data_IF_829214170426
#
_entry.id   IF_829214170426
#
_cell.length_a   1.000
_cell.length_b   1.000
_cell.length_c   1.000
_cell.angle_alpha   90.00
_cell.angle_beta   90.00
_cell.angle_gamma   90.00
#
_symmetry.space_group_name_H-M   'P 1'
#
loop_
_entity.id
_entity.type
_entity.pdbx_description
1 polymer ?
#
# COMPACT_ATOMS: atom_id res chain seq x y z
N UNK A 1 -18.28 45.91 -14.79
CA UNK A 1 -17.42 44.96 -14.88
C UNK A 1 -16.64 44.06 -15.90
N UNK A 2 -15.46 44.38 -15.95
CA UNK A 2 -14.69 43.81 -17.66
C UNK A 2 -14.90 42.54 -17.80
N UNK A 3 -15.41 41.80 -18.91
CA UNK A 3 -15.07 40.19 -19.09
C UNK A 3 -13.86 39.80 -19.14
N UNK A 4 -12.53 40.94 -18.95
CA UNK A 4 -11.65 40.30 -18.62
C UNK A 4 -11.25 39.88 -17.39
N UNK A 5 -11.94 40.81 -16.32
CA UNK A 5 -11.80 40.60 -14.82
C UNK A 5 -12.60 39.28 -14.37
N UNK A 6 -13.76 39.10 -15.11
CA UNK A 6 -14.49 37.68 -14.93
C UNK A 6 -13.13 36.42 -15.61
N UNK A 7 -12.89 36.54 -16.53
CA UNK A 7 -11.82 35.43 -16.81
C UNK A 7 -10.49 35.54 -16.33
N UNK A 8 -10.14 36.45 -15.61
CA UNK A 8 -9.04 36.53 -14.38
C UNK A 8 -9.70 35.30 -12.97
N UNK A 9 -10.53 35.94 -12.77
CA UNK A 9 -11.59 35.58 -11.44
C UNK A 9 -11.29 33.75 -11.42
N UNK A 10 -11.94 33.69 -13.15
CA UNK A 10 -11.91 31.86 -12.94
C UNK A 10 -10.43 31.09 -13.03
N UNK A 11 -9.81 31.86 -13.81
CA UNK A 11 -8.47 30.99 -13.72
C UNK A 11 -7.88 30.90 -12.50
N UNK A 12 -8.15 31.91 -11.45
CA UNK A 12 -7.38 31.57 -10.00
C UNK A 12 -8.04 30.57 -9.58
N UNK A 13 -9.46 29.92 -9.63
CA UNK A 13 -10.35 29.54 -9.03
C UNK A 13 -9.65 28.00 -9.75
N UNK A 14 -8.72 27.65 -10.25
CA UNK A 14 -8.80 26.17 -11.30
C UNK A 14 -6.98 26.22 -10.30
N UNK A 15 -6.32 27.04 -9.89
CA UNK A 15 -4.67 26.81 -9.04
C UNK A 15 -5.38 25.75 -7.71
N UNK A 16 -6.64 24.85 -8.19
CA UNK A 16 -6.49 23.89 -7.31
C UNK A 16 -5.61 23.27 -6.25
N UNK A 17 -5.10 24.17 -5.39
CA UNK A 17 -3.54 23.74 -4.65
C UNK A 17 -4.07 22.32 -3.99
N UNK A 18 -3.20 21.03 -4.50
CA UNK A 18 -3.80 19.47 -4.25
C UNK A 18 -3.39 19.87 -2.52
N UNK A 19 -4.26 19.68 -2.05
CA UNK A 19 -4.30 19.26 -0.42
C UNK A 19 -3.78 18.51 -0.18
N UNK A 20 -3.21 17.52 -0.67
CA UNK A 20 -2.33 16.06 -0.66
C UNK A 20 -1.03 15.91 -1.07
N UNK A 21 -0.20 15.22 -0.26
CA UNK A 21 1.35 15.20 -0.98
C UNK A 21 1.35 13.60 -1.08
N UNK A 22 2.19 13.49 -2.54
CA UNK A 22 2.15 12.33 -3.48
C UNK A 22 3.49 11.49 -2.78
N UNK A 23 3.43 10.56 -2.71
CA UNK A 23 4.70 9.57 -1.89
C UNK A 23 5.42 9.09 -2.99
N UNK A 24 6.53 8.82 -2.92
CA UNK A 24 7.39 8.02 -3.95
C UNK A 24 8.64 7.29 -3.68
N UNK A 25 9.13 5.93 -3.47
CA UNK A 25 10.28 5.58 -2.79
C UNK A 25 11.12 4.97 -3.88
N UNK A 26 12.10 4.64 -4.36
CA UNK A 26 12.60 3.57 -4.86
C UNK A 26 12.89 1.98 -4.34
N UNK A 27 12.43 1.95 -2.96
CA UNK A 27 12.57 0.86 -2.03
C UNK A 27 11.46 0.10 -2.52
N UNK A 28 10.02 0.80 -3.17
CA UNK A 28 9.19 -0.06 -3.47
C UNK A 28 9.02 -0.16 -5.30
N UNK A 29 8.25 -1.07 -5.84
CA UNK A 29 7.74 -1.13 -7.23
C UNK A 29 7.71 0.20 -7.38
N UNK A 30 8.15 0.88 -8.30
CA UNK A 30 6.99 1.87 -9.30
C UNK A 30 6.04 1.77 -9.76
N UNK A 31 5.19 2.40 -9.49
CA UNK A 31 3.90 2.94 -10.26
C UNK A 31 3.38 2.34 -11.49
N UNK A 32 3.11 1.36 -11.76
CA UNK A 32 3.26 0.93 -13.40
C UNK A 32 1.95 1.50 -13.86
N UNK A 33 1.01 2.49 -13.60
CA UNK A 33 -0.23 2.75 -14.29
C UNK A 33 -0.11 4.99 -13.68
N UNK A 34 -1.34 4.93 -13.92
CA UNK A 34 -1.72 6.50 -13.15
C UNK A 34 -1.97 6.77 -11.82
N UNK A 35 -1.15 6.38 -10.52
CA UNK A 35 -1.46 6.36 -9.10
C UNK A 35 -0.01 6.75 -8.95
N UNK A 36 -0.34 7.09 -7.62
CA UNK A 36 0.72 7.18 -6.84
C UNK A 36 1.14 5.77 -5.83
N UNK A 37 2.21 5.87 -5.25
CA UNK A 37 2.39 4.75 -4.32
C UNK A 37 1.91 5.07 -3.08
N UNK A 38 1.62 5.88 -2.60
CA UNK A 38 0.97 6.91 -1.59
C UNK A 38 0.22 8.10 -1.58
N UNK A 39 -0.65 8.74 -1.06
CA UNK A 39 -0.83 10.15 -0.81
C UNK A 39 -0.94 10.06 1.02
N UNK A 40 -0.25 11.45 1.10
CA UNK A 40 -0.41 11.60 2.42
C UNK A 40 -1.78 13.07 2.25
N UNK A 41 -2.52 13.18 3.36
CA UNK A 41 -3.38 14.10 3.34
C UNK A 41 -4.24 14.15 4.62
N UNK A 42 -4.21 15.51 6.04
CA UNK A 42 -4.67 15.52 7.06
C UNK A 42 -3.72 14.18 8.02
N UNK A 43 -2.70 14.15 8.15
CA UNK A 43 -2.34 13.27 8.95
C UNK A 43 -2.11 11.48 8.37
N UNK A 44 -2.54 11.05 7.35
CA UNK A 44 -2.86 10.26 7.17
C UNK A 44 -2.17 9.87 5.89
N UNK A 45 -1.86 8.57 5.10
CA UNK A 45 -0.96 8.26 4.35
C UNK A 45 -2.27 7.00 3.96
N UNK A 46 -2.87 7.00 2.39
CA UNK A 46 -3.02 6.16 2.08
C UNK A 46 -2.12 5.25 0.89
N UNK A 47 -2.23 4.19 1.20
CA UNK A 47 -0.86 3.63 0.78
C UNK A 47 -2.11 2.43 -0.65
N UNK A 48 -1.24 2.76 -1.51
CA UNK A 48 -1.75 1.80 -2.71
C UNK A 48 -1.48 0.69 -2.59
N UNK A 49 -1.89 -0.57 -3.37
CA UNK A 49 -1.94 -1.97 -3.14
C UNK A 49 -0.90 -2.38 -3.48
N UNK A 50 0.19 -2.98 -2.41
CA UNK A 50 1.63 -3.33 -3.01
C UNK A 50 1.59 -4.95 -3.05
N UNK A 51 2.10 -5.28 -4.46
CA UNK A 51 2.14 -6.49 -5.15
C UNK A 51 3.86 -7.10 -4.63
N UNK A 52 3.72 -8.31 -5.03
CA UNK A 52 5.06 -9.22 -4.66
C UNK A 52 6.20 -8.80 -5.61
N UNK A 53 6.32 -7.83 -6.04
CA UNK A 53 7.45 -7.64 -6.74
C UNK A 53 8.58 -6.95 -6.44
N UNK A 54 10.11 -7.18 -6.79
CA UNK A 54 11.29 -6.96 -6.35
C UNK A 54 10.73 -5.53 -7.65
N UNK A 55 11.62 -4.13 -6.40
CA UNK A 55 12.00 -2.51 -6.80
C UNK A 55 12.65 -2.67 -8.16
N UNK A 56 13.68 -3.45 -7.94
CA UNK A 56 14.82 -3.26 -9.00
C UNK A 56 14.75 -3.69 -10.18
N UNK A 57 13.82 -5.15 -10.29
CA UNK A 57 14.02 -6.28 -11.74
C UNK A 57 12.15 -5.88 -11.91
N UNK A 58 11.57 -5.43 -11.45
CA UNK A 58 9.96 -5.19 -11.58
C UNK A 58 9.56 -6.58 -11.81
N UNK A 59 10.08 -7.22 -11.01
CA UNK A 59 9.38 -8.76 -11.70
C UNK A 59 8.64 -9.29 -10.50
N UNK A 60 7.49 -9.97 -10.62
CA UNK A 60 7.31 -10.78 -9.31
C UNK A 60 8.34 -11.72 -8.64
N UNK A 61 8.65 -11.82 -7.50
CA UNK A 61 9.27 -12.64 -6.70
C UNK A 61 9.04 -14.21 -6.81
N UNK A 62 9.87 -14.86 -7.04
CA UNK A 62 9.68 -16.95 -6.75
C UNK A 62 9.11 -17.22 -5.84
N UNK A 63 8.25 -18.27 -6.00
CA UNK A 63 8.23 -18.90 -4.58
C UNK A 63 6.27 -18.51 -4.62
N UNK A 64 5.99 -19.36 -3.16
CA UNK A 64 4.55 -19.56 -3.44
C UNK A 64 4.33 -18.43 -2.39
N UNK A 65 2.75 -18.79 -2.31
CA UNK A 65 1.88 -17.35 -1.81
C UNK A 65 2.88 -16.83 -0.17
N UNK A 66 3.50 -17.71 0.19
CA UNK A 66 4.20 -17.04 1.43
C UNK A 66 5.32 -16.11 1.19
N UNK A 67 6.34 -16.41 0.30
CA UNK A 67 7.17 -15.65 -0.36
C UNK A 67 6.73 -14.18 -0.94
N UNK A 68 6.26 -14.62 -1.72
CA UNK A 68 5.16 -12.93 -2.61
C UNK A 68 4.64 -12.32 -1.25
N UNK A 69 3.54 -12.82 -0.15
CA UNK A 69 3.02 -12.07 1.29
C UNK A 69 4.63 -10.99 1.85
N UNK A 70 5.65 -11.81 1.93
CA UNK A 70 6.66 -11.67 2.51
C UNK A 70 6.99 -10.21 1.99
N UNK A 71 7.40 -10.32 0.51
CA UNK A 71 7.60 -9.23 -0.53
C UNK A 71 6.81 -7.96 -0.53
N UNK A 72 5.28 -8.59 -0.75
CA UNK A 72 4.20 -7.53 -0.52
C UNK A 72 4.45 -6.62 0.67
N UNK A 73 4.77 -7.05 1.93
CA UNK A 73 4.58 -6.30 2.94
C UNK A 73 6.26 -6.15 3.17
N UNK A 74 7.25 -6.08 2.86
CA UNK A 74 8.12 -5.32 2.51
C UNK A 74 7.90 -4.08 1.81
N UNK A 75 7.35 -3.63 0.71
CA UNK A 75 7.14 -3.07 -0.37
C UNK A 75 6.09 -2.09 0.81
N UNK A 76 5.49 -2.53 1.07
CA UNK A 76 4.15 -1.85 1.91
C UNK A 76 5.01 -0.86 2.82
N UNK A 77 5.35 -1.58 3.99
CA UNK A 77 6.78 -0.77 4.76
C UNK A 77 7.57 0.01 4.35
N UNK A 78 8.14 -0.16 3.15
CA UNK A 78 8.75 0.53 2.38
C UNK A 78 8.06 2.29 1.68
N UNK A 79 6.94 2.02 1.36
CA UNK A 79 5.95 3.36 1.24
C UNK A 79 5.64 3.61 1.99
N UNK A 80 5.63 3.29 3.63
CA UNK A 80 4.98 3.42 5.08
C UNK A 80 5.99 4.52 5.31
N UNK A 81 7.08 3.75 5.29
CA UNK A 81 8.27 4.85 5.62
C UNK A 81 8.59 5.94 4.84
N UNK A 82 8.57 5.60 3.68
CA UNK A 82 8.79 6.84 2.43
C UNK A 82 7.36 8.02 3.06
N UNK A 83 6.13 7.59 3.30
CA UNK A 83 5.34 8.77 4.00
C UNK A 83 5.15 9.56 5.32
N UNK A 84 5.93 9.20 6.17
CA UNK A 84 6.47 9.86 7.00
C UNK A 84 6.08 8.80 8.22
N UNK A 85 5.84 7.74 8.19
CA UNK A 85 5.11 6.32 9.17
C UNK A 85 6.05 5.62 9.16
N UNK A 86 5.60 4.75 10.50
CA UNK A 86 6.02 3.20 10.09
C UNK A 86 4.83 1.99 11.18
N UNK A 87 5.64 0.95 11.15
CA UNK A 87 4.47 0.08 11.48
C UNK A 87 3.66 0.37 12.66
N UNK A 88 4.08 0.91 13.46
CA UNK A 88 3.20 1.26 14.82
C UNK A 88 2.03 2.35 14.59
N UNK A 89 2.28 2.43 13.54
CA UNK A 89 1.63 3.53 13.17
C UNK A 89 0.22 3.36 12.01
N UNK A 90 0.33 2.20 11.44
CA UNK A 90 -0.40 1.63 10.68
C UNK A 90 -1.89 1.47 11.37
N UNK A 91 -3.44 1.85 10.65
CA UNK A 91 -4.56 1.84 11.10
C UNK A 91 -4.94 0.54 11.08
N UNK A 92 -5.11 0.55 9.64
CA UNK A 92 -5.52 -0.77 8.86
C UNK A 92 -4.98 -1.23 7.61
N UNK A 93 -5.34 -2.52 7.65
CA UNK A 93 -4.57 -3.13 6.22
C UNK A 93 -5.93 -3.76 5.76
N UNK A 94 -6.01 -3.95 4.17
CA UNK A 94 -6.64 -4.86 3.06
C UNK A 94 -5.90 -6.01 2.57
N UNK A 95 -5.96 -7.16 3.17
CA UNK A 95 -5.21 -8.26 2.54
C UNK A 95 -6.28 -8.73 1.38
N UNK A 96 -5.35 -8.83 0.10
CA UNK A 96 -6.33 -9.13 -1.23
C UNK A 96 -5.52 -10.82 -1.79
N UNK A 97 -6.21 -11.97 -1.71
CA UNK A 97 -5.50 -13.33 -1.94
C UNK A 97 -6.58 -13.48 -3.08
N UNK A 98 -5.34 -14.74 -4.03
CA UNK A 98 -6.23 -15.27 -5.25
C UNK A 98 -6.48 -15.96 -5.10
N UNK A 99 -6.64 -16.54 -3.73
CA UNK A 99 -7.28 -17.90 -2.99
C UNK A 99 -7.18 -17.82 -1.88
N UNK A 100 -8.47 -17.92 -1.49
CA UNK A 100 -9.04 -17.64 0.27
C UNK A 100 -7.84 -19.32 1.28
N UNK A 101 -7.90 -20.05 0.60
CA UNK A 101 -7.12 -21.28 1.10
C UNK A 101 -5.94 -20.63 1.72
N UNK A 102 -5.42 -19.74 1.02
CA UNK A 102 -3.71 -19.30 1.30
C UNK A 102 -4.44 -18.44 2.71
N UNK A 103 -5.35 -18.36 3.03
CA UNK A 103 -5.56 -17.37 4.70
C UNK A 103 -4.72 -17.65 5.39
N UNK A 104 -4.72 -18.90 5.97
CA UNK A 104 -3.67 -19.44 6.90
C UNK A 104 -2.19 -19.49 6.59
N UNK A 105 -1.64 -19.59 5.45
CA UNK A 105 -0.29 -18.75 5.03
C UNK A 105 0.12 -18.22 5.30
N UNK A 106 -0.93 -17.12 5.10
CA UNK A 106 -0.16 -15.47 5.04
C UNK A 106 -0.78 -14.95 6.47
N UNK A 107 -1.52 -15.41 7.24
CA UNK A 107 -2.08 -14.66 8.48
C UNK A 107 -2.26 -15.74 9.56
N UNK A 108 -2.19 -16.62 9.80
CA UNK A 108 -2.03 -17.74 10.73
C UNK A 108 -0.77 -18.48 10.79
N UNK A 109 -0.27 -18.45 12.56
CA UNK A 109 0.51 -19.78 12.65
C UNK A 109 0.28 -20.81 12.59
N UNK A 110 0.36 -21.52 11.58
CA UNK A 110 0.49 -23.08 11.65
C UNK A 110 1.69 -23.49 12.53
N UNK A 111 1.51 -24.65 13.25
CA UNK A 111 1.94 -25.39 14.02
C UNK A 111 3.38 -25.64 14.24
N UNK A 112 4.15 -25.69 12.93
CA UNK A 112 5.23 -26.53 12.20
C UNK A 112 6.27 -24.71 11.90
N UNK A 113 5.26 -23.87 11.89
CA UNK A 113 5.82 -22.87 11.08
C UNK A 113 6.21 -21.41 12.46
N UNK A 114 7.56 -21.14 12.33
CA UNK A 114 7.50 -20.11 13.61
C UNK A 114 6.58 -19.21 13.83
N UNK A 115 6.26 -17.58 12.95
CA UNK A 115 5.19 -17.29 12.58
C UNK A 115 4.89 -16.41 11.33
N UNK A 116 3.37 -16.27 11.73
CA UNK A 116 2.79 -16.23 10.47
C UNK A 116 3.68 -14.43 9.67
N UNK A 117 3.73 -14.66 8.61
CA UNK A 117 4.20 -13.36 8.03
C UNK A 117 3.58 -12.05 8.28
N UNK A 118 2.46 -12.21 8.06
CA UNK A 118 1.84 -10.98 8.49
C UNK A 118 2.01 -10.29 10.41
N UNK A 119 1.52 -11.50 10.92
CA UNK A 119 2.08 -11.47 12.05
C UNK A 119 3.14 -10.65 12.84
N UNK A 120 4.47 -10.82 12.02
CA UNK A 120 5.84 -10.83 12.12
C UNK A 120 6.24 -9.94 11.42
N UNK A 121 4.99 -8.79 10.72
CA UNK A 121 5.62 -7.71 9.90
C UNK A 121 5.14 -6.51 10.67
N UNK A 122 4.05 -6.94 11.05
CA UNK A 122 3.01 -6.29 12.33
C UNK A 122 3.24 -5.86 13.72
N UNK A 123 3.72 -7.49 14.26
CA UNK A 123 3.78 -7.32 15.81
C UNK A 123 4.93 -6.44 16.34
N UNK A 124 4.64 -5.91 18.20
CA UNK A 124 3.54 -6.32 18.26
C UNK A 124 2.02 -5.49 18.34
N UNK A 125 2.00 -4.69 17.24
CA UNK A 125 0.65 -3.91 16.96
C UNK A 125 0.37 -4.77 16.08
N UNK A 126 -1.92 -4.75 16.14
CA UNK A 126 -2.49 -5.43 15.92
C UNK A 126 -3.94 -4.26 15.15
N UNK A 127 -3.28 -4.00 13.14
CA UNK A 127 -3.54 -3.09 12.70
C UNK A 127 -5.01 -3.31 12.33
N UNK A 128 -6.33 -2.77 12.66
CA UNK A 128 -7.73 -3.22 11.83
C UNK A 128 -7.37 -3.68 10.56
N UNK A 129 -8.14 -4.93 10.21
CA UNK A 129 -7.55 -5.60 8.88
C UNK A 129 -8.87 -6.58 8.57
N UNK A 130 -9.16 -6.45 6.95
CA UNK A 130 -10.05 -6.89 6.44
C UNK A 130 -9.36 -7.94 5.44
N UNK A 131 -9.27 -9.36 5.05
CA UNK A 131 -8.69 -9.96 4.02
C UNK A 131 -10.41 -10.95 3.49
N UNK A 132 -9.74 -10.75 1.69
CA UNK A 132 -10.73 -11.00 1.15
C UNK A 132 -10.03 -12.01 -0.20
N UNK A 133 -11.03 -12.77 -0.79
CA UNK A 133 -10.31 -13.60 -2.19
C UNK A 133 -10.80 -12.56 -3.43
N UNK A 134 -10.47 -12.19 -4.29
CA UNK A 134 -10.49 -11.38 -5.46
C UNK A 134 -10.47 -12.07 -6.71
N UNK A 135 -11.64 -12.17 -7.42
CA UNK A 135 -11.22 -12.75 -8.93
C UNK A 135 -9.91 -12.54 -9.58
N UNK A 136 -9.48 -11.66 -9.54
CA UNK A 136 -8.09 -11.53 -10.01
C UNK A 136 -7.53 -10.58 -9.21
N UNK A 137 -5.83 -10.64 -9.34
CA UNK A 137 -4.89 -9.73 -8.74
C UNK A 137 -3.97 -9.21 -10.10
N UNK A 138 -3.65 -8.18 -9.82
CA UNK A 138 -2.80 -7.88 -11.35
C UNK A 138 -1.42 -8.11 -11.56
N UNK A 139 -1.36 -8.57 -12.49
CA UNK A 139 -0.05 -9.40 -12.71
C UNK A 139 -0.21 -11.29 -12.71
N UNK A 140 -1.40 -11.14 -12.22
CA UNK A 140 -2.08 -13.20 -11.64
C UNK A 140 -0.73 -13.25 -10.24
N UNK A 141 -0.29 -12.11 -9.56
CA UNK A 141 0.05 -12.85 -8.11
C UNK A 141 -0.98 -13.14 -7.42
N UNK A 142 -0.65 -14.00 -6.18
CA UNK A 142 -1.01 -14.61 -5.03
C UNK A 142 -1.80 -13.35 -4.57
N UNK A 143 -0.97 -12.45 -3.69
CA UNK A 143 -1.52 -11.90 -2.62
C UNK A 143 -1.41 -10.03 -3.06
N UNK A 144 -1.93 -9.53 -2.80
CA UNK A 144 -1.68 -7.86 -2.74
C UNK A 144 -2.25 -7.46 -1.25
N UNK A 145 -1.21 -6.28 -1.05
CA UNK A 145 -1.62 -5.51 0.86
C UNK A 145 -1.64 -4.21 0.61
N UNK A 146 -2.94 -3.32 0.83
CA UNK A 146 -3.25 -1.77 0.69
C UNK A 146 -3.06 -1.62 2.83
N UNK A 147 -2.93 -0.32 2.90
CA UNK A 147 -2.87 0.19 4.30
C UNK A 147 -3.54 1.57 4.36
N UNK A 148 -3.43 1.81 5.40
CA UNK A 148 -3.75 3.72 6.00
C UNK A 148 -3.11 3.29 7.14
N UNK A 149 -2.24 4.80 7.29
CA UNK A 149 -1.57 4.70 8.30
C UNK A 149 -1.51 6.24 8.82
N UNK A 150 -1.86 6.73 10.12
CA UNK A 150 -0.99 7.53 10.60
C UNK A 150 0.53 8.13 9.98
N UNK A 151 0.41 9.30 9.13
CA UNK A 151 1.52 10.19 9.12
C UNK A 151 1.52 11.13 9.86
N UNK A 152 3.24 11.72 9.56
CA UNK A 152 3.83 13.06 10.59
C UNK A 152 3.64 14.04 9.10
N UNK A 153 3.51 15.34 9.74
CA UNK A 153 3.26 16.35 8.78
C UNK A 153 4.66 16.42 8.05
#
# INVERSE_FOLDING_TARGET
VDRRQRQMCIRDRINTHRSYKTISTPNAPSAIGPYSQAVVHNGLAFVSGCIPFDPQTMQCVDGGVEAQAQRALDNLMAVVAAAGSDKSQVLKTTVFLKDMDDFAKVNVRLLDSPQAIYEKAFAPYKPARSAVEVARLPRDVLVEVECIAAARE
#
